data_IF_935999856603
#
_entry.id   IF_935999856603
#
_cell.length_a   1.000
_cell.length_b   1.000
_cell.length_c   1.000
_cell.angle_alpha   90.00
_cell.angle_beta   90.00
_cell.angle_gamma   90.00
#
_symmetry.space_group_name_H-M   'P 1'
#
loop_
_entity.id
_entity.type
_entity.pdbx_description
1 polymer ?
#
# COMPACT_ATOMS: atom_id res chain seq x y z
N UNK A 1 -27.40 24.02 -9.98
CA UNK A 1 -25.76 24.39 -9.55
C UNK A 1 -25.30 22.98 -10.71
N UNK A 2 -24.24 23.51 -11.09
CA UNK A 2 -23.22 22.53 -12.16
C UNK A 2 -22.26 21.88 -11.52
N UNK A 3 -22.34 20.62 -11.42
CA UNK A 3 -21.12 20.15 -10.71
C UNK A 3 -19.80 20.36 -11.98
N UNK A 4 -19.08 21.09 -11.94
CA UNK A 4 -17.81 21.34 -12.37
C UNK A 4 -17.16 20.42 -11.59
N UNK A 5 -16.99 18.93 -12.40
CA UNK A 5 -16.06 17.89 -12.11
C UNK A 5 -14.65 18.42 -12.52
N UNK A 6 -13.62 18.77 -11.43
CA UNK A 6 -12.14 19.58 -12.00
C UNK A 6 -11.31 18.64 -12.76
N UNK A 7 -11.09 19.08 -13.97
CA UNK A 7 -9.97 17.95 -14.69
C UNK A 7 -8.89 17.93 -14.10
N UNK A 8 -8.35 18.36 -12.95
CA UNK A 8 -6.95 17.88 -12.38
C UNK A 8 -7.43 16.63 -11.32
N UNK A 9 -8.94 16.57 -11.05
CA UNK A 9 -8.86 15.23 -10.54
C UNK A 9 -8.87 13.31 -11.48
N UNK A 10 -9.48 14.15 -12.64
CA UNK A 10 -9.15 12.97 -13.74
C UNK A 10 -8.37 12.25 -14.44
N UNK A 11 -6.94 13.73 -14.40
CA UNK A 11 -5.60 13.50 -14.85
C UNK A 11 -5.21 12.90 -13.63
N UNK A 12 -5.17 13.15 -12.21
CA UNK A 12 -4.48 12.26 -11.47
C UNK A 12 -5.09 10.74 -11.36
N UNK A 13 -6.50 10.61 -10.96
CA UNK A 13 -6.91 9.04 -11.27
C UNK A 13 -6.25 8.83 -12.48
N UNK A 14 -6.06 9.32 -13.48
CA UNK A 14 -5.34 8.41 -14.69
C UNK A 14 -3.84 8.25 -14.50
N UNK A 15 -2.96 9.17 -13.37
CA UNK A 15 -2.01 8.53 -13.17
C UNK A 15 -1.53 7.66 -12.65
N UNK A 16 -2.48 8.01 -11.15
CA UNK A 16 -2.42 6.93 -10.14
C UNK A 16 -2.75 5.42 -11.14
N UNK A 17 -3.46 5.24 -11.76
CA UNK A 17 -3.96 3.73 -12.63
C UNK A 17 -3.09 3.49 -13.41
N UNK A 18 -2.42 4.61 -14.17
CA UNK A 18 -0.74 4.01 -14.98
C UNK A 18 0.11 3.51 -13.72
N UNK A 19 0.33 3.66 -12.80
CA UNK A 19 1.71 3.74 -11.52
C UNK A 19 1.09 2.40 -11.47
N UNK A 20 0.09 2.02 -11.02
CA UNK A 20 -0.30 0.55 -10.77
C UNK A 20 -0.79 -0.31 -11.74
N UNK A 21 -0.86 0.52 -12.95
CA UNK A 21 -0.52 -0.97 -14.19
C UNK A 21 0.53 -1.15 -14.60
N UNK A 22 1.71 -0.79 -13.92
CA UNK A 22 3.25 -0.24 -14.42
C UNK A 22 3.81 -1.77 -13.26
N UNK A 23 2.84 -2.20 -12.01
CA UNK A 23 3.65 -2.87 -10.93
C UNK A 23 3.40 -4.55 -11.83
N UNK A 24 4.02 -5.50 -11.69
CA UNK A 24 3.85 -6.65 -11.81
C UNK A 24 2.41 -7.57 -11.29
N UNK A 25 2.21 -8.23 -11.52
CA UNK A 25 0.98 -8.87 -11.98
C UNK A 25 0.73 -9.48 -10.33
N UNK A 26 1.82 -9.88 -9.76
CA UNK A 26 1.58 -10.28 -7.96
C UNK A 26 1.34 -9.30 -7.46
N UNK A 27 1.98 -8.13 -7.39
CA UNK A 27 2.27 -7.30 -6.59
C UNK A 27 0.63 -6.25 -6.75
N UNK A 28 0.20 -6.33 -8.13
CA UNK A 28 -1.14 -5.57 -8.47
C UNK A 28 -2.26 -6.58 -7.48
N UNK A 29 -2.19 -8.23 -7.58
CA UNK A 29 -3.34 -8.68 -6.94
C UNK A 29 -2.90 -8.61 -5.45
N UNK A 30 -1.64 -8.06 -4.61
CA UNK A 30 -1.42 -8.26 -3.22
C UNK A 30 -1.97 -6.79 -2.72
N UNK A 31 -1.74 -5.67 -3.54
CA UNK A 31 -2.41 -4.92 -3.47
C UNK A 31 -3.95 -4.07 -3.33
N UNK A 32 -4.69 -4.81 -4.45
CA UNK A 32 -6.02 -5.39 -4.52
C UNK A 32 -6.44 -5.59 -3.01
N UNK A 33 -5.70 -7.10 -2.74
CA UNK A 33 -6.64 -8.11 -1.59
C UNK A 33 -5.95 -7.37 0.00
N UNK A 34 -4.90 -6.24 -0.54
CA UNK A 34 -4.70 -5.41 0.96
C UNK A 34 -5.17 -4.50 1.36
N UNK A 35 -6.06 -3.63 0.10
CA UNK A 35 -7.11 -3.16 -0.11
C UNK A 35 -8.54 -3.35 0.69
N UNK A 36 -8.56 -4.82 0.17
CA UNK A 36 -9.80 -5.37 0.57
C UNK A 36 -10.12 -5.89 1.77
N UNK A 37 -8.81 -6.09 2.59
CA UNK A 37 -8.80 -6.40 3.78
C UNK A 37 -9.06 -4.91 4.07
N UNK A 38 -7.99 -4.24 4.78
CA UNK A 38 -7.84 -2.86 5.18
C UNK A 38 -8.54 -1.75 5.22
N UNK A 39 -9.85 -1.90 4.59
CA UNK A 39 -10.53 -1.16 4.45
C UNK A 39 -12.09 -2.29 3.98
N UNK A 40 -11.75 -3.04 4.53
CA UNK A 40 -12.98 -4.00 4.91
C UNK A 40 -14.26 -4.19 3.89
N UNK A 41 -13.67 -4.06 2.64
CA UNK A 41 -14.51 -4.02 1.05
C UNK A 41 -15.30 -5.35 0.91
N UNK A 42 -14.94 -6.83 1.26
CA UNK A 42 -15.36 -7.64 0.80
C UNK A 42 -15.09 -8.78 1.40
N UNK A 43 -15.38 -9.68 1.71
CA UNK A 43 -14.57 -11.34 2.39
C UNK A 43 -13.40 -11.26 1.30
N UNK A 44 -12.87 -10.87 2.07
CA UNK A 44 -10.66 -11.23 1.35
C UNK A 44 -11.01 -12.72 1.89
N UNK A 45 -11.23 -13.74 2.55
CA UNK A 45 -10.90 -14.98 3.14
C UNK A 45 -11.57 -15.56 1.05
N UNK A 46 -13.05 -15.35 1.17
CA UNK A 46 -13.85 -16.27 -0.12
C UNK A 46 -13.17 -15.54 -1.41
N UNK A 47 -12.87 -14.26 -2.00
CA UNK A 47 -12.51 -13.50 -2.88
C UNK A 47 -11.18 -14.26 -3.26
N UNK A 48 -9.66 -13.82 -1.98
CA UNK A 48 -8.09 -14.17 -2.61
C UNK A 48 -8.14 -15.87 -2.05
N UNK A 49 -8.42 -16.32 -1.38
CA UNK A 49 -7.50 -17.24 -0.65
C UNK A 49 -7.96 -18.38 -1.92
N UNK A 50 -6.71 -19.02 -2.29
CA UNK A 50 -6.73 -20.08 -3.20
C UNK A 50 -6.11 -21.20 -2.70
N UNK A 51 -5.48 -21.58 -1.30
CA UNK A 51 -5.35 -22.54 -0.73
C UNK A 51 -5.26 -22.00 1.13
N UNK A 52 -4.52 -22.99 1.36
CA UNK A 52 -4.60 -23.02 2.83
C UNK A 52 -3.48 -21.90 3.63
N UNK A 53 -2.14 -22.21 2.53
CA UNK A 53 -1.26 -21.19 2.91
C UNK A 53 -1.45 -19.65 3.02
N UNK A 54 -2.73 -19.33 1.33
CA UNK A 54 -2.71 -17.85 1.21
C UNK A 54 -3.77 -17.85 2.19
N UNK A 55 -4.98 -18.54 2.45
CA UNK A 55 -5.74 -18.29 3.54
C UNK A 55 -4.89 -17.76 5.34
N UNK A 56 -4.05 -18.22 5.49
CA UNK A 56 -3.12 -17.95 6.69
C UNK A 56 -3.23 -16.74 6.29
N UNK A 57 -1.71 -16.59 5.33
CA UNK A 57 -1.18 -15.09 5.17
C UNK A 57 -2.47 -13.91 5.58
N UNK A 58 -3.85 -14.20 4.74
CA UNK A 58 -4.92 -13.25 4.70
C UNK A 58 -5.37 -13.15 6.35
N UNK A 59 -5.19 -13.60 7.14
CA UNK A 59 -5.66 -14.38 8.49
C UNK A 59 -4.87 -13.10 9.33
N UNK A 60 -3.28 -13.49 9.02
CA UNK A 60 -2.76 -12.95 9.62
C UNK A 60 -2.73 -10.95 9.24
N UNK A 61 -2.37 -10.87 7.90
CA UNK A 61 -2.98 -9.68 7.40
C UNK A 61 -4.38 -8.98 7.70
N UNK A 62 -5.28 -9.78 7.93
CA UNK A 62 -6.32 -8.95 8.45
C UNK A 62 -6.09 -8.40 9.78
N UNK A 63 -5.03 -9.95 11.09
CA UNK A 63 -5.22 -9.30 12.33
C UNK A 63 -4.15 -8.04 12.13
N UNK A 64 -3.26 -7.84 11.44
CA UNK A 64 -2.13 -6.86 11.81
C UNK A 64 -2.78 -5.72 11.25
N UNK A 65 -3.90 -5.70 10.12
CA UNK A 65 -4.42 -4.52 9.64
C UNK A 65 -5.92 -4.40 10.61
N UNK A 66 -5.98 -4.50 11.84
CA UNK A 66 -7.55 -4.00 13.18
C UNK A 66 -6.64 -3.06 13.46
N UNK A 67 -4.77 -2.32 13.24
CA UNK A 67 -4.16 -1.84 14.11
C UNK A 67 -4.17 -0.11 12.85
N UNK A 68 -5.01 -0.28 11.91
CA UNK A 68 -4.85 0.76 10.58
C UNK A 68 -5.21 1.75 11.38
N UNK A 69 -7.01 1.86 12.16
CA UNK A 69 -7.39 3.11 13.02
C UNK A 69 -6.82 3.60 14.00
N UNK A 70 -6.04 2.78 14.89
CA UNK A 70 -5.51 3.39 15.44
C UNK A 70 -3.85 4.27 14.78
N UNK A 71 -3.49 3.70 13.72
CA UNK A 71 -2.13 4.19 12.90
C UNK A 71 -2.69 5.39 12.31
N UNK A 72 -4.12 5.74 12.02
CA UNK A 72 -4.61 6.53 10.97
C UNK A 72 -4.69 7.93 12.07
N UNK A 73 -5.37 7.26 13.73
CA UNK A 73 -5.02 8.50 14.44
C UNK A 73 -4.08 9.03 15.10
N UNK A 74 -2.25 8.07 15.03
CA UNK A 74 -1.37 8.96 15.80
C UNK A 74 -0.48 9.66 14.63
N UNK A 75 -1.37 9.53 12.99
CA UNK A 75 -0.23 10.54 12.33
C UNK A 75 -0.21 12.00 13.37
N UNK A 76 1.35 12.63 13.03
CA UNK A 76 1.73 13.46 13.93
C UNK A 76 1.54 14.17 12.72
N UNK A 77 0.96 16.07 13.37
CA UNK A 77 0.62 17.15 12.37
C UNK A 77 2.27 17.66 11.98
N UNK A 78 3.23 17.33 13.09
CA UNK A 78 4.70 17.73 13.16
C UNK A 78 5.93 16.93 12.89
N UNK A 79 6.88 17.09 13.08
CA UNK A 79 8.14 16.35 12.92
C UNK A 79 8.54 16.43 14.39
N UNK A 80 8.14 16.86 15.22
CA UNK A 80 8.35 16.34 16.72
C UNK A 80 8.81 14.77 17.03
N UNK A 81 9.90 14.68 17.68
CA UNK A 81 10.35 13.48 18.05
C UNK A 81 9.70 12.93 19.09
N UNK A 82 8.57 13.38 20.01
CA UNK A 82 7.77 13.17 20.74
C UNK A 82 6.66 12.11 20.06
N UNK A 83 6.08 13.20 19.50
CA UNK A 83 4.83 12.64 18.51
C UNK A 83 5.46 11.77 17.71
N UNK A 84 6.61 11.47 17.20
CA UNK A 84 7.13 10.26 15.88
C UNK A 84 6.61 9.04 17.12
N UNK A 85 7.53 8.68 18.48
CA UNK A 85 7.51 7.73 18.66
C UNK A 85 6.40 6.66 18.51
N UNK A 86 5.16 7.23 19.09
CA UNK A 86 3.84 6.50 19.07
C UNK A 86 3.66 6.02 17.49
N UNK A 87 3.74 6.68 16.68
CA UNK A 87 3.46 6.59 15.21
C UNK A 87 4.17 5.76 14.43
N UNK A 88 5.39 5.86 14.72
CA UNK A 88 6.47 4.81 13.94
C UNK A 88 6.53 3.47 14.35
N UNK A 89 6.67 2.80 15.43
CA UNK A 89 6.79 1.80 15.52
C UNK A 89 5.30 0.54 15.42
N UNK A 90 4.12 0.97 15.49
CA UNK A 90 2.88 0.61 14.81
C UNK A 90 3.33 0.74 12.99
N UNK A 91 2.98 1.50 12.51
CA UNK A 91 4.00 1.85 10.89
C UNK A 91 5.08 0.70 10.74
N UNK A 92 5.99 0.88 11.24
CA UNK A 92 7.14 -0.27 10.98
C UNK A 92 6.53 -1.52 10.83
N UNK A 93 5.69 -1.67 11.96
CA UNK A 93 5.51 -3.25 12.21
C UNK A 93 4.54 -4.08 10.93
N UNK A 94 3.62 -2.56 10.76
CA UNK A 94 2.64 -3.41 9.87
C UNK A 94 3.53 -3.60 8.39
N UNK A 95 3.99 -2.44 8.02
CA UNK A 95 4.67 -2.37 6.80
C UNK A 95 6.09 -3.44 6.75
N UNK A 96 6.75 -4.11 7.78
CA UNK A 96 7.78 -5.60 8.18
C UNK A 96 6.76 -6.83 7.54
N UNK A 97 5.15 -6.67 8.09
CA UNK A 97 4.52 -7.80 7.51
C UNK A 97 4.53 -8.16 6.14
N UNK A 98 4.00 -6.61 5.58
CA UNK A 98 3.50 -6.45 4.04
C UNK A 98 5.04 -6.77 3.02
N UNK A 99 5.86 -6.13 3.66
CA UNK A 99 7.07 -6.80 3.02
C UNK A 99 7.62 -7.71 2.84
N UNK A 100 7.35 -8.55 3.96
CA UNK A 100 7.67 -10.03 4.13
C UNK A 100 6.94 -10.78 3.56
N UNK A 101 5.57 -10.21 3.04
CA UNK A 101 4.75 -11.33 1.81
C UNK A 101 5.65 -11.19 0.56
N UNK A 102 6.90 -10.24 0.09
CA UNK A 102 7.58 -11.14 -0.72
C UNK A 102 6.59 -10.16 -2.41
N UNK A 103 5.64 -9.62 -1.84
CA UNK A 103 5.01 -8.92 -3.06
C UNK A 103 5.28 -7.21 -3.44
N UNK A 104 5.67 -6.52 -2.28
CA UNK A 104 5.84 -5.34 -2.36
C UNK A 104 7.36 -5.60 -2.49
N UNK A 105 7.89 -5.07 -3.78
CA UNK A 105 8.96 -5.02 -3.66
C UNK A 105 9.71 -4.00 -4.27
N UNK A 106 8.85 -3.14 -4.12
CA UNK A 106 9.98 -1.42 -4.29
C UNK A 106 9.09 -0.39 -3.29
N UNK A 107 9.96 0.65 -3.24
CA UNK A 107 9.14 2.06 -2.42
C UNK A 107 8.11 2.33 -3.00
N UNK A 108 7.86 2.52 -4.45
CA UNK A 108 6.66 2.85 -5.03
C UNK A 108 5.38 2.13 -4.77
N UNK A 109 5.74 0.73 -5.42
CA UNK A 109 4.12 -0.06 -4.67
C UNK A 109 4.00 -0.02 -3.36
N UNK A 110 4.86 -0.40 -1.90
CA UNK A 110 4.63 0.50 -0.62
C UNK A 110 4.12 1.60 -0.70
N UNK A 111 4.48 2.50 -0.82
CA UNK A 111 4.01 4.23 -1.04
C UNK A 111 2.52 4.13 -1.39
N UNK A 112 2.40 3.57 -2.66
CA UNK A 112 1.09 3.32 -3.17
C UNK A 112 -0.17 2.51 -2.20
N UNK A 113 0.37 1.61 -1.85
CA UNK A 113 -0.64 1.02 -1.01
C UNK A 113 -0.48 1.47 0.48
N UNK A 114 0.38 2.24 0.95
CA UNK A 114 -0.21 2.61 2.29
C UNK A 114 -0.28 4.23 1.98
N UNK A 115 -0.36 4.82 1.14
CA UNK A 115 -1.09 6.29 1.12
C UNK A 115 -2.66 5.84 1.30
N UNK A 116 -3.32 4.83 0.89
CA UNK A 116 -4.53 4.64 0.18
C UNK A 116 -5.14 3.93 1.59
N UNK A 117 -4.35 2.72 2.18
CA UNK A 117 -4.80 2.35 3.44
C UNK A 117 -4.66 3.48 4.77
N UNK A 118 -3.56 4.72 5.06
CA UNK A 118 -3.97 5.56 5.57
C UNK A 118 -4.43 6.52 5.78
N UNK A 119 -4.17 7.46 4.27
CA UNK A 119 -4.04 8.74 3.89
C UNK A 119 -2.86 9.49 2.96
N UNK A 120 -2.99 10.52 2.55
CA UNK A 120 -1.74 11.40 2.16
C UNK A 120 -0.99 11.69 3.39
N UNK A 121 -1.54 11.85 4.24
CA UNK A 121 -0.67 12.51 5.39
C UNK A 121 0.32 11.32 5.75
N UNK A 122 0.51 10.19 5.76
CA UNK A 122 1.68 9.23 5.77
C UNK A 122 2.59 9.76 4.79
N UNK A 123 2.73 10.24 3.78
CA UNK A 123 3.33 10.15 3.05
C UNK A 123 4.67 10.76 3.17
N UNK A 124 5.07 11.70 4.10
CA UNK A 124 6.51 11.94 4.80
C UNK A 124 7.05 10.86 5.53
N UNK A 125 6.47 10.47 6.31
CA UNK A 125 6.70 8.93 7.01
C UNK A 125 6.64 7.83 6.13
N UNK A 126 6.38 7.98 5.40
CA UNK A 126 6.50 6.33 4.55
C UNK A 126 7.83 6.19 4.25
N UNK A 127 9.45 6.49 3.72
CA UNK A 127 10.56 6.63 3.74
C UNK A 127 11.26 6.15 4.55
N UNK A 128 10.79 6.58 5.81
CA UNK A 128 12.08 5.99 7.06
C UNK A 128 11.10 4.77 7.34
N UNK A 129 9.87 4.77 7.42
CA UNK A 129 9.00 3.28 7.93
C UNK A 129 9.76 1.79 6.79
N UNK A 130 9.74 2.64 5.56
CA UNK A 130 9.82 1.37 4.15
C UNK A 130 11.64 0.62 4.27
N UNK A 131 12.40 2.22 4.86
CA UNK A 131 13.99 2.00 4.99
C UNK A 131 14.02 0.90 6.24
N UNK A 132 13.24 1.26 7.81
CA UNK A 132 13.47 0.66 9.02
C UNK A 132 12.94 -1.13 8.48
N UNK A 133 11.63 -1.39 7.78
CA UNK A 133 11.07 -2.46 7.61
C UNK A 133 11.78 -3.50 6.87
N UNK A 134 12.36 -2.63 5.82
CA UNK A 134 13.21 -3.11 4.17
C UNK A 134 14.46 -3.45 5.36
N UNK A 135 15.18 -3.23 6.35
CA UNK A 135 16.31 -3.60 6.75
C UNK A 135 16.37 -4.67 7.93
N UNK A 136 14.86 -4.97 8.75
CA UNK A 136 14.60 -6.21 9.58
C UNK A 136 14.98 -7.31 9.36
N UNK A 137 15.49 -8.15 9.80
CA UNK A 137 16.22 -9.25 10.04
C UNK A 137 15.49 -10.68 9.61
N UNK A 138 14.35 -10.36 9.93
CA UNK A 138 13.42 -11.76 8.95
C UNK A 138 13.22 -11.32 7.62
N UNK A 139 13.79 -10.45 6.95
CA UNK A 139 13.72 -10.59 5.37
C UNK A 139 15.23 -11.38 4.87
N UNK A 140 14.93 -11.99 3.84
CA UNK A 140 16.07 -12.90 3.09
C UNK A 140 16.69 -11.09 2.58
N UNK A 141 18.19 -11.65 2.98
CA UNK A 141 19.13 -10.21 2.48
C UNK A 141 19.27 -9.71 1.15
N UNK A 142 18.53 -10.69 0.23
CA UNK A 142 18.44 -10.24 -1.06
C UNK A 142 17.24 -9.45 -1.32
N UNK A 143 16.53 -9.63 -1.07
CA UNK A 143 14.96 -9.16 -0.92
C UNK A 143 15.46 -7.68 0.16
N UNK A 144 16.64 -7.68 1.08
CA UNK A 144 16.30 -6.35 1.67
C UNK A 144 17.12 -5.53 0.82
N UNK A 145 17.97 -6.02 -0.32
CA UNK A 145 18.70 -5.10 -1.25
C UNK A 145 18.25 -4.47 -2.04
N UNK A 146 17.21 -5.31 -2.51
CA UNK A 146 16.01 -4.92 -3.36
C UNK A 146 15.43 -3.86 -3.26
N UNK A 147 14.51 -3.81 -1.88
CA UNK A 147 13.92 -3.10 -1.50
C UNK A 147 14.62 -1.41 -0.73
N UNK A 148 15.76 -1.86 -0.29
CA UNK A 148 16.81 -0.30 0.01
C UNK A 148 17.28 0.13 -1.17
N UNK A 149 17.12 -0.60 -2.27
CA UNK A 149 18.10 0.00 -3.70
C UNK A 149 16.43 1.36 -4.43
N UNK A 150 15.24 0.34 -4.42
CA UNK A 150 14.21 0.81 -4.87
C UNK A 150 13.83 2.02 -4.69
N UNK A 151 14.42 2.72 -3.46
CA UNK A 151 14.03 4.03 -3.14
C UNK A 151 14.81 5.11 -3.62
N UNK A 152 14.38 5.87 -4.25
CA UNK A 152 15.53 7.08 -4.64
C UNK A 152 15.52 7.79 -3.32
N UNK A 153 17.03 8.68 -3.64
CA UNK A 153 17.33 9.99 -2.99
C UNK A 153 16.39 10.61 -2.87
N UNK A 154 15.84 11.10 -4.09
CA UNK A 154 15.03 11.98 -4.29
C UNK A 154 13.71 12.13 -3.01
N UNK A 155 13.62 10.80 -3.48
CA UNK A 155 12.05 10.65 -2.66
C UNK A 155 12.27 10.08 -1.08
N UNK A 156 13.73 9.95 -0.49
CA UNK A 156 14.10 9.57 0.49
C UNK A 156 14.41 10.93 1.53
N UNK A 157 14.99 12.17 0.33
CA UNK A 157 15.12 13.29 1.38
C UNK A 157 14.35 14.92 0.33
N UNK A 158 13.05 14.03 0.27
CA UNK A 158 11.90 15.40 -0.47
C UNK A 158 11.99 16.01 0.54
N UNK A 159 11.78 17.76 0.37
CA UNK A 159 11.64 18.65 1.19
C UNK A 159 9.81 18.86 1.63
N UNK A 160 9.10 17.86 0.23
CA UNK A 160 7.77 17.97 0.78
C UNK A 160 7.04 17.03 0.26
N UNK A 161 6.07 16.66 0.82
CA UNK A 161 5.13 15.24 -0.29
C UNK A 161 3.42 16.23 -0.56
N UNK A 162 2.89 15.77 -1.46
CA UNK A 162 1.53 16.13 -1.97
C UNK A 162 0.29 16.18 -0.40
N UNK A 163 -0.26 17.15 -0.21
CA UNK A 163 -1.13 16.69 1.02
C UNK A 163 -2.98 16.34 -0.20
N UNK A 164 -2.33 15.82 -1.36
CA UNK A 164 -3.78 15.62 -2.38
C UNK A 164 -4.26 14.12 -2.04
N UNK A 165 -5.19 13.86 -1.45
CA UNK A 165 -5.74 12.60 -0.83
C UNK A 165 -5.78 11.31 -2.12
N UNK A 166 -5.11 10.01 -2.54
CA UNK A 166 -5.30 9.22 -3.88
C UNK A 166 -6.87 8.84 -4.16
N UNK A 167 -7.17 8.91 -5.25
CA UNK A 167 -8.31 9.06 -6.03
C UNK A 167 -8.55 7.83 -6.78
N UNK A 168 -7.05 7.08 -7.10
CA UNK A 168 -7.74 5.62 -7.64
C UNK A 168 -7.79 4.67 -6.59
N UNK A 169 -8.40 3.75 -6.22
CA UNK A 169 -8.47 2.41 -5.80
C UNK A 169 -8.36 1.29 -6.48
N UNK A 170 -7.59 0.62 -6.41
CA UNK A 170 -7.87 -1.05 -7.88
C UNK A 170 -8.58 -2.11 -7.07
N UNK A 171 -9.66 -2.24 -7.48
CA UNK A 171 -10.45 -3.61 -7.12
C UNK A 171 -9.84 -4.84 -7.70
N UNK A 172 -10.81 -5.86 -7.20
CA UNK A 172 -10.65 -7.21 -7.70
C UNK A 172 -11.61 -6.83 -9.49
N UNK A 173 -10.66 -7.42 -10.26
CA UNK A 173 -10.91 -7.89 -11.54
C UNK A 173 -11.65 -9.14 -12.06
N UNK A 174 -12.75 -8.91 -12.14
CA UNK A 174 -12.98 -10.52 -12.68
C UNK A 174 -12.24 -11.08 -14.35
N UNK A 175 -11.60 -12.49 -14.05
CA UNK A 175 -11.52 -12.87 -15.74
C UNK A 175 -12.51 -12.91 -16.62
N UNK A 176 -12.50 -11.95 -17.47
CA UNK A 176 -13.19 -12.19 -18.46
C UNK A 176 -13.46 -13.82 -18.92
N UNK A 177 -14.17 -14.48 -19.23
CA UNK A 177 -14.38 -15.85 -19.49
C UNK A 177 -14.15 -15.96 -21.21
N UNK A 178 -12.90 -17.21 -21.38
CA UNK A 178 -12.52 -16.88 -22.70
C UNK A 178 -13.63 -17.71 -23.78
N UNK A 179 -15.22 -17.21 -23.14
CA UNK A 179 -15.94 -17.80 -24.49
C UNK A 179 -16.14 -17.08 -25.65
N UNK A 180 -15.60 -17.83 -27.18
CA UNK A 180 -15.60 -16.85 -28.29
C UNK A 180 -17.21 -15.93 -27.80
N UNK A 181 -16.77 -14.84 -28.53
CA UNK A 181 -17.93 -14.27 -28.97
C UNK A 181 -18.85 -14.80 -29.59
N UNK A 182 -20.63 -15.07 -29.30
CA UNK A 182 -21.22 -15.41 -30.19
C UNK A 182 -20.93 -14.92 -31.33
N UNK A 183 -20.99 -15.19 -32.89
CA UNK A 183 -20.91 -15.04 -34.02
C UNK A 183 -22.17 -14.38 -34.70
#
# INVERSE_FOLDING_TARGET
MSARSKPAEGAMTLAEMKEFAGFAAATQRYIRRALDIGLDRTDAMERWSRDVVEAASIRAQAHMYDRLPEIRALIPDDSGLDAMEPFMAPLVTVSALDLSQGRLTSFSAYRFLYERLIGAEVRPWLPAAFCAAAALPHLHPDLRRKLLQSISEAAATASGWSNRQPAFFPQWVEKVGTEPMPG
#
